data_IF_899436851353
#
_entry.id   IF_899436851353
#
_cell.length_a   1.000
_cell.length_b   1.000
_cell.length_c   1.000
_cell.angle_alpha   90.00
_cell.angle_beta   90.00
_cell.angle_gamma   90.00
#
_symmetry.space_group_name_H-M   'P 1'
#
loop_
_entity.id
_entity.type
_entity.pdbx_description
1 polymer ?
#
# COMPACT_ATOMS: atom_id res chain seq x y z
N UNK A 1 23.23 -9.55 18.98
CA UNK A 1 23.42 -8.79 18.03
C UNK A 1 24.10 -9.14 16.81
N UNK A 2 25.04 -10.12 17.01
CA UNK A 2 25.79 -10.30 15.84
C UNK A 2 24.80 -11.00 14.68
N UNK A 3 24.06 -11.78 15.18
CA UNK A 3 22.94 -12.27 13.56
C UNK A 3 22.08 -11.83 12.70
N UNK A 4 21.45 -11.18 13.78
CA UNK A 4 20.76 -9.97 13.50
C UNK A 4 21.30 -8.23 12.41
N UNK A 5 22.50 -8.46 12.95
CA UNK A 5 24.02 -7.65 11.73
C UNK A 5 24.19 -8.23 10.51
N UNK A 6 24.17 -9.89 11.00
CA UNK A 6 24.60 -10.07 9.84
C UNK A 6 23.52 -10.89 8.78
N UNK A 7 22.59 -10.97 9.06
CA UNK A 7 20.84 -10.73 8.68
C UNK A 7 20.14 -9.19 7.64
N UNK A 8 20.67 -8.20 8.23
CA UNK A 8 20.80 -6.94 7.68
C UNK A 8 21.85 -6.78 6.59
N UNK A 9 23.13 -7.26 6.93
CA UNK A 9 23.63 -7.45 5.24
C UNK A 9 23.56 -7.79 4.14
N UNK A 10 22.67 -9.07 4.51
CA UNK A 10 22.47 -9.92 2.98
C UNK A 10 21.18 -9.46 3.09
N UNK A 11 19.99 -8.56 3.25
CA UNK A 11 18.90 -7.65 2.65
C UNK A 11 19.07 -6.96 2.44
N UNK A 12 20.31 -6.10 2.94
CA UNK A 12 20.78 -4.25 2.67
C UNK A 12 21.67 -4.66 1.68
N UNK A 13 21.10 -4.79 0.04
CA UNK A 13 22.28 -4.68 -0.71
C UNK A 13 22.54 -3.51 -0.59
N UNK A 14 24.09 -3.51 -0.94
CA UNK A 14 25.20 -2.13 -1.23
C UNK A 14 24.95 -0.59 -0.65
N UNK A 15 23.18 -0.21 -0.82
CA UNK A 15 22.66 0.59 -0.45
C UNK A 15 22.01 1.07 0.60
N UNK A 16 22.33 0.32 1.93
CA UNK A 16 21.58 0.53 3.12
C UNK A 16 22.03 2.48 3.73
N UNK A 17 22.37 2.79 3.20
CA UNK A 17 22.85 4.75 3.62
C UNK A 17 20.94 5.32 2.97
N UNK A 18 20.30 4.69 1.79
CA UNK A 18 19.88 5.54 0.75
C UNK A 18 18.79 6.12 1.77
N UNK A 19 17.76 5.10 2.46
CA UNK A 19 17.20 5.89 4.17
C UNK A 19 17.63 6.87 4.74
N UNK A 20 18.82 7.26 4.70
CA UNK A 20 19.01 8.34 5.31
C UNK A 20 19.48 9.70 4.68
N UNK A 21 19.04 9.88 3.37
CA UNK A 21 18.97 11.07 2.87
C UNK A 21 17.74 11.61 3.45
N UNK A 22 18.30 12.75 4.07
CA UNK A 22 17.37 13.88 4.67
C UNK A 22 15.89 14.00 4.17
N UNK A 23 15.86 14.12 2.93
CA UNK A 23 14.73 14.38 2.50
C UNK A 23 13.75 12.93 2.49
N UNK A 24 14.52 11.54 2.11
CA UNK A 24 13.40 10.50 2.08
C UNK A 24 12.81 10.37 3.56
N UNK A 25 13.60 10.64 5.04
CA UNK A 25 14.03 10.38 6.20
C UNK A 25 12.69 11.26 6.55
N UNK A 26 12.90 12.69 6.52
CA UNK A 26 11.52 13.65 6.02
C UNK A 26 10.65 13.28 5.98
N UNK A 27 10.36 12.62 4.77
CA UNK A 27 9.11 12.14 4.17
C UNK A 27 8.40 10.51 4.67
N UNK A 28 9.59 9.86 5.32
CA UNK A 28 8.73 8.95 6.40
C UNK A 28 8.42 9.17 6.88
N UNK A 29 9.03 10.28 7.67
CA UNK A 29 8.01 10.41 9.26
C UNK A 29 7.03 11.56 9.13
N UNK A 30 6.74 11.88 7.51
CA UNK A 30 4.94 12.52 7.42
C UNK A 30 4.62 10.81 7.06
N UNK A 31 4.69 10.28 6.58
CA UNK A 31 4.25 9.25 5.64
C UNK A 31 3.52 8.47 7.18
N UNK A 32 4.30 8.42 8.64
CA UNK A 32 3.80 7.32 9.55
C UNK A 32 2.23 8.11 9.82
N UNK A 33 2.04 9.55 10.43
CA UNK A 33 0.90 9.28 10.58
C UNK A 33 0.18 9.68 9.95
N UNK A 34 0.25 10.24 8.42
CA UNK A 34 -0.86 10.16 7.81
C UNK A 34 -1.56 8.47 7.27
N UNK A 35 -0.32 7.89 7.33
CA UNK A 35 -0.87 5.86 7.79
C UNK A 35 -1.85 5.82 8.64
N UNK A 36 -1.12 6.22 9.82
CA UNK A 36 -1.82 5.96 11.12
C UNK A 36 -3.50 6.13 10.78
N UNK A 37 -3.60 7.45 10.61
CA UNK A 37 -4.93 8.46 10.54
C UNK A 37 -5.45 7.30 9.52
N UNK A 38 -5.28 7.08 8.31
CA UNK A 38 -6.08 6.43 7.50
C UNK A 38 -6.12 4.83 7.90
N UNK A 39 -5.25 4.27 8.56
CA UNK A 39 -5.65 3.41 9.38
C UNK A 39 -6.75 2.91 10.67
N UNK A 40 -6.69 4.00 11.34
CA UNK A 40 -7.83 4.10 11.95
C UNK A 40 -9.13 4.72 11.59
N UNK A 41 -9.17 5.44 10.90
CA UNK A 41 -10.35 5.96 9.70
C UNK A 41 -11.18 4.08 8.92
N UNK A 42 -10.25 3.90 8.29
CA UNK A 42 -10.86 2.22 7.76
C UNK A 42 -11.36 1.45 9.06
N UNK A 43 -10.51 1.43 10.25
CA UNK A 43 -11.13 0.33 10.96
C UNK A 43 -12.18 1.02 11.81
N UNK A 44 -12.42 2.17 11.96
CA UNK A 44 -13.66 2.31 12.31
C UNK A 44 -14.55 2.43 11.48
N UNK A 45 -14.38 2.33 10.14
CA UNK A 45 -15.57 1.75 9.32
C UNK A 45 -16.04 0.59 9.35
N UNK A 46 -14.97 -0.16 9.38
CA UNK A 46 -15.21 -1.71 9.30
C UNK A 46 -16.00 -1.87 11.15
N UNK A 47 -15.80 -1.27 11.94
CA UNK A 47 -16.68 -1.30 13.43
C UNK A 47 -17.51 -0.75 13.24
N UNK A 48 -18.25 0.21 12.41
CA UNK A 48 -19.35 0.40 12.32
C UNK A 48 -20.48 0.03 11.24
N UNK A 49 -19.49 -0.90 10.16
CA UNK A 49 -20.63 -2.05 9.30
C UNK A 49 -20.65 -3.25 10.40
N UNK A 50 -19.44 -3.55 11.08
CA UNK A 50 -19.63 -4.39 12.17
C UNK A 50 -20.89 -4.36 13.42
N UNK A 51 -21.31 -3.29 13.62
CA UNK A 51 -22.24 -3.06 14.58
C UNK A 51 -23.45 -2.63 14.34
N UNK A 52 -23.67 -2.81 12.84
CA UNK A 52 -24.84 -2.27 12.11
C UNK A 52 -25.66 -3.83 11.85
N UNK A 53 -26.72 -3.79 12.33
CA UNK A 53 -27.53 -4.81 12.11
C UNK A 53 -28.46 -5.01 10.85
N UNK A 54 -28.15 -4.00 10.11
CA UNK A 54 -28.04 -4.27 8.45
C UNK A 54 -27.21 -5.30 7.81
N UNK A 55 -28.18 -5.97 6.88
CA UNK A 55 -27.56 -7.01 6.24
C UNK A 55 -26.35 -6.40 5.31
N UNK A 56 -25.15 -7.01 5.26
CA UNK A 56 -23.87 -6.27 4.16
C UNK A 56 -24.12 -6.82 3.68
N UNK A 57 -24.20 -6.40 2.30
CA UNK A 57 -24.21 -6.20 0.83
C UNK A 57 -22.30 -6.37 0.57
N UNK A 58 -22.00 -7.46 0.29
CA UNK A 58 -20.44 -7.98 -0.16
C UNK A 58 -20.48 -7.68 -2.17
N UNK A 59 -19.94 -7.10 -2.74
CA UNK A 59 -19.42 -7.35 -3.91
C UNK A 59 -18.16 -7.66 -4.16
N UNK A 60 -17.79 -8.75 -4.30
CA UNK A 60 -16.09 -9.08 -4.10
C UNK A 60 -15.97 -8.47 -5.83
N UNK A 61 -14.76 -8.50 -5.84
CA UNK A 61 -13.93 -8.24 -7.43
C UNK A 61 -12.27 -8.15 -7.47
N UNK A 62 -11.79 -8.67 -8.21
CA UNK A 62 -10.35 -8.42 -8.49
C UNK A 62 -10.56 -7.47 -9.84
N UNK A 63 -9.32 -6.55 -9.15
CA UNK A 63 -9.40 -5.05 -9.78
C UNK A 63 -7.40 -5.29 -10.26
N UNK A 64 -7.41 -5.04 -11.35
CA UNK A 64 -6.25 -4.70 -12.23
C UNK A 64 -5.88 -2.75 -11.87
N UNK A 65 -5.07 -2.23 -11.35
CA UNK A 65 -4.70 -0.83 -10.78
C UNK A 65 -3.06 -0.69 -11.31
N UNK A 66 -3.08 0.07 -12.35
CA UNK A 66 -1.59 0.62 -12.87
C UNK A 66 -0.88 1.85 -11.15
N UNK A 67 0.39 1.73 -10.99
CA UNK A 67 1.01 2.13 -10.37
C UNK A 67 2.18 2.76 -10.94
N UNK A 68 2.53 4.24 -10.73
CA UNK A 68 3.47 4.48 -11.19
C UNK A 68 4.96 4.63 -10.32
N UNK A 69 4.66 3.71 -9.53
CA UNK A 69 6.34 3.54 -8.28
C UNK A 69 6.54 2.62 -9.10
N UNK A 70 8.30 2.81 -9.25
CA UNK A 70 9.50 1.87 -9.91
C UNK A 70 10.10 0.97 -8.99
N UNK A 71 10.57 1.49 -7.83
CA UNK A 71 11.16 0.69 -6.64
C UNK A 71 10.71 -0.25 -6.31
N UNK A 72 11.65 -1.68 -5.97
CA UNK A 72 10.44 -2.84 -6.11
C UNK A 72 10.22 -2.60 -3.94
N UNK A 73 10.92 -1.63 -3.46
CA UNK A 73 10.64 -1.32 -2.17
C UNK A 73 9.17 -0.95 -1.81
N UNK A 74 8.94 0.23 -2.66
CA UNK A 74 7.99 0.91 -3.09
C UNK A 74 6.64 -0.13 -3.39
N UNK A 75 6.92 -0.56 -4.49
CA UNK A 75 5.87 -1.54 -4.66
C UNK A 75 5.44 -2.52 -3.57
N UNK A 76 6.44 -3.03 -2.60
CA UNK A 76 5.59 -3.38 -1.49
C UNK A 76 4.83 -2.81 -0.11
N UNK A 77 5.59 -1.55 -0.39
CA UNK A 77 5.17 -0.74 0.83
C UNK A 77 4.10 -0.49 0.15
N UNK A 78 3.62 -0.12 -0.69
CA UNK A 78 2.52 -0.18 -1.59
C UNK A 78 0.93 -0.74 -0.95
N UNK A 79 1.61 -2.13 -1.84
CA UNK A 79 0.81 -3.29 -1.54
C UNK A 79 0.83 -4.10 -0.36
N UNK A 80 1.62 -3.24 0.82
CA UNK A 80 1.15 -3.68 2.31
C UNK A 80 0.31 -2.81 2.77
N UNK A 81 0.27 -1.25 2.27
CA UNK A 81 -0.55 -0.61 2.80
C UNK A 81 -1.81 -0.40 2.41
N UNK A 82 -1.88 -1.09 1.30
CA UNK A 82 -3.58 -1.30 0.31
C UNK A 82 -4.27 -2.92 1.36
N UNK A 83 -3.52 -3.29 1.60
CA UNK A 83 -3.67 -5.17 2.36
C UNK A 83 -3.95 -4.25 3.96
N UNK A 84 -3.06 -4.05 4.37
CA UNK A 84 -3.50 -3.73 5.56
C UNK A 84 -4.72 -2.80 5.59
N UNK A 85 -5.39 -2.11 4.55
CA UNK A 85 -7.08 -1.53 4.97
C UNK A 85 -8.18 -2.59 4.51
N UNK A 86 -9.10 -2.57 5.34
CA UNK A 86 -10.01 -3.45 5.61
C UNK A 86 -10.77 -3.59 4.12
N UNK A 87 -11.11 -5.03 4.13
CA UNK A 87 -11.54 -5.26 2.99
C UNK A 87 -10.94 -5.02 0.98
N UNK A 88 -9.43 -5.20 1.15
CA UNK A 88 -8.38 -4.96 0.13
C UNK A 88 -7.56 -6.09 0.30
N UNK A 89 -6.89 -6.92 -0.44
CA UNK A 89 -5.65 -8.01 -0.40
C UNK A 89 -5.21 -7.60 -1.86
N UNK A 90 -3.83 -7.20 -1.87
CA UNK A 90 -3.04 -7.41 -2.91
C UNK A 90 -2.30 -8.61 -3.33
N UNK A 91 -3.17 -9.27 -4.30
CA UNK A 91 -2.88 -10.68 -4.55
C UNK A 91 -1.24 -10.77 -5.63
N UNK A 92 -1.22 -9.77 -6.12
CA UNK A 92 -0.30 -9.81 -7.38
C UNK A 92 0.56 -8.80 -7.89
N UNK A 93 1.51 -8.76 -8.09
CA UNK A 93 2.59 -7.33 -8.63
C UNK A 93 3.09 -8.36 -10.00
N UNK A 94 2.46 -6.98 -11.00
CA UNK A 94 2.98 -7.42 -12.19
C UNK A 94 3.64 -6.19 -13.27
N UNK A 95 4.95 -6.67 -13.74
CA UNK A 95 5.67 -5.44 -15.11
C UNK A 95 5.29 -5.98 -15.91
N UNK A 96 4.86 -4.58 -16.66
CA UNK A 96 4.37 -4.98 -18.22
C UNK A 96 4.77 -3.87 -19.01
N UNK A 97 6.35 -3.84 -19.93
CA UNK A 97 6.84 -2.79 -20.45
C UNK A 97 6.74 -1.29 -19.58
N UNK A 98 7.66 -1.50 -19.12
CA UNK A 98 7.94 -0.28 -17.92
C UNK A 98 6.96 -0.02 -16.80
N UNK A 99 5.87 -0.70 -17.12
CA UNK A 99 4.76 -0.14 -15.86
C UNK A 99 4.67 -1.05 -14.95
N UNK A 100 4.16 -0.92 -13.69
CA UNK A 100 3.75 -2.14 -12.85
C UNK A 100 2.29 -1.90 -12.49
N UNK A 101 1.78 -3.24 -12.36
CA UNK A 101 0.58 -2.97 -12.18
C UNK A 101 -0.09 -4.27 -10.57
N UNK A 102 -0.87 -3.74 -10.05
CA UNK A 102 -1.28 -4.50 -8.77
C UNK A 102 -2.59 -5.16 -8.91
N UNK A 103 -2.32 -6.90 -8.48
CA UNK A 103 -3.99 -7.39 -9.24
C UNK A 103 -4.42 -7.28 -7.11
N UNK A 104 -5.26 -6.58 -7.04
CA UNK A 104 -6.39 -6.78 -5.74
C UNK A 104 -7.61 -6.88 -5.44
N UNK A 105 -7.60 -8.02 -4.96
CA UNK A 105 -9.00 -8.55 -4.00
C UNK A 105 -10.08 -7.57 -3.67
N UNK A 106 -10.97 -6.77 -3.63
CA UNK A 106 -11.46 -5.92 -3.01
C UNK A 106 -12.72 -6.37 -2.91
N UNK A 107 -13.23 -6.29 -1.53
CA UNK A 107 -14.09 -6.99 -0.82
C UNK A 107 -16.15 -6.62 -1.07
N UNK A 108 -15.91 -4.70 -1.11
CA UNK A 108 -17.04 -3.73 -1.73
C UNK A 108 -16.51 -3.32 -3.11
N UNK A 109 -16.45 -3.74 -4.05
CA UNK A 109 -16.31 -2.85 -5.30
C UNK A 109 -17.40 -2.10 -5.51
N UNK A 110 -17.04 -0.84 -5.55
CA UNK A 110 -17.68 0.37 -5.94
C UNK A 110 -17.93 0.89 -7.32
N UNK A 111 -17.45 0.10 -7.88
CA UNK A 111 -16.69 0.62 -9.34
C UNK A 111 -16.30 -0.43 -10.18
N UNK A 112 -16.47 -0.86 -11.24
CA UNK A 112 -15.87 -1.20 -12.66
C UNK A 112 -14.54 -0.36 -13.01
N UNK A 113 -14.83 0.92 -12.83
CA UNK A 113 -14.10 1.67 -13.40
C UNK A 113 -12.58 1.91 -12.84
N UNK A 114 -11.42 1.29 -13.67
CA UNK A 114 -10.34 1.22 -13.61
C UNK A 114 -9.67 1.64 -12.56
N UNK A 115 -9.46 3.15 -13.32
CA UNK A 115 -9.15 4.77 -12.71
C UNK A 115 -9.67 5.10 -11.35
N UNK A 116 -11.18 4.55 -11.35
CA UNK A 116 -11.68 5.06 -9.69
C UNK A 116 -11.48 3.84 -8.99
N UNK A 117 -11.40 2.65 -9.51
CA UNK A 117 -10.73 2.09 -8.27
C UNK A 117 -9.50 1.79 -7.38
N UNK A 118 -8.38 2.74 -8.97
CA UNK A 118 -7.51 2.96 -8.22
C UNK A 118 -6.99 4.09 -7.44
N UNK A 119 -7.97 5.24 -8.00
CA UNK A 119 -7.57 6.32 -7.19
C UNK A 119 -8.45 5.83 -5.51
N UNK A 120 -10.07 5.23 -5.27
CA UNK A 120 -10.29 4.50 -3.89
C UNK A 120 -8.96 4.09 -3.43
N UNK A 121 -8.32 2.94 -3.91
CA UNK A 121 -7.92 1.86 -3.36
C UNK A 121 -6.26 2.38 -2.79
N UNK A 122 -5.61 2.93 -4.01
CA UNK A 122 -4.26 3.81 -3.72
C UNK A 122 -4.28 4.87 -3.14
N UNK A 123 -5.42 5.71 -3.33
CA UNK A 123 -5.41 6.97 -2.57
C UNK A 123 -4.25 7.72 -2.52
N UNK A 124 -3.68 8.32 -1.39
CA UNK A 124 -2.98 9.35 -0.80
C UNK A 124 -1.37 8.36 -0.74
N UNK A 125 -1.67 6.96 -0.82
CA UNK A 125 -0.84 6.10 -0.06
C UNK A 125 0.75 5.89 -0.92
N UNK A 126 0.65 6.10 -2.47
CA UNK A 126 1.21 6.14 -3.92
C UNK A 126 2.31 7.34 -3.88
N UNK A 127 1.21 8.23 -3.78
CA UNK A 127 2.19 9.95 -3.64
C UNK A 127 2.98 10.03 -2.77
N UNK A 128 3.02 9.39 -1.31
CA UNK A 128 4.32 10.15 -0.43
C UNK A 128 5.17 8.29 -0.55
N UNK A 129 4.56 7.34 -0.87
CA UNK A 129 5.85 5.99 -1.30
C UNK A 129 6.70 6.58 -1.82
N UNK A 130 6.01 7.04 -3.42
CA UNK A 130 6.85 7.46 -4.43
C UNK A 130 8.26 8.83 -3.42
N UNK A 131 7.64 9.64 -3.25
CA UNK A 131 8.75 10.63 -2.35
C UNK A 131 10.16 10.16 -1.79
N UNK A 132 9.31 9.00 -1.16
CA UNK A 132 10.67 8.05 -0.26
C UNK A 132 11.08 6.89 -0.86
N UNK A 133 10.89 6.72 -2.03
CA UNK A 133 11.77 5.05 -2.68
C UNK A 133 11.91 5.05 -4.15
N UNK A 134 11.59 6.58 -4.92
CA UNK A 134 11.53 6.71 -6.23
C UNK A 134 12.07 8.41 -6.12
#
# INVERSE_FOLDING_TARGET
MVVGAFCSQFFIKKDGFWLFKKLRFVNLLIFIPIYIIELIKANWDVAKKALSFKKIEVNPSIVKIQTNLLSDWGLAMLSNCITLTPGTITMDIYEEKDKNYLYIHWLDSTTDDMKKAAKSIKGKFEKYIRRIFD
#
